data_IF_589742656377
#
_entry.id   IF_589742656377
#
_cell.length_a   1.000
_cell.length_b   1.000
_cell.length_c   1.000
_cell.angle_alpha   90.00
_cell.angle_beta   90.00
_cell.angle_gamma   90.00
#
_symmetry.space_group_name_H-M   'P 1'
#
loop_
_entity.id
_entity.type
_entity.pdbx_description
1 polymer ?
#
# COMPACT_ATOMS: atom_id res chain seq x y z
N UNK A 1 -12.93 -23.19 -17.53
CA UNK A 1 -14.08 -23.60 -17.33
C UNK A 1 -15.09 -23.97 -15.90
N UNK A 2 -15.17 -24.05 -15.93
CA UNK A 2 -16.08 -24.92 -14.89
C UNK A 2 -15.37 -24.70 -13.23
N UNK A 3 -16.05 -23.66 -12.20
CA UNK A 3 -16.30 -23.91 -10.71
C UNK A 3 -17.34 -24.90 -10.41
N UNK A 4 -17.07 -25.92 -9.79
CA UNK A 4 -18.19 -26.57 -9.10
C UNK A 4 -18.21 -26.16 -7.32
N UNK A 5 -19.06 -25.93 -7.30
CA UNK A 5 -20.01 -25.38 -5.80
C UNK A 5 -20.23 -26.68 -5.32
N UNK A 6 -20.13 -26.08 -3.67
CA UNK A 6 -20.73 -27.08 -2.66
C UNK A 6 -21.51 -26.35 -2.07
N UNK A 7 -23.05 -26.52 -1.76
CA UNK A 7 -23.79 -25.53 -1.30
C UNK A 7 -24.07 -25.15 -0.23
N UNK A 8 -24.74 -23.97 0.13
CA UNK A 8 -24.92 -23.34 1.53
C UNK A 8 -25.31 -24.49 2.52
N UNK A 9 -24.69 -23.95 3.66
CA UNK A 9 -25.88 -24.12 5.29
C UNK A 9 -26.61 -23.23 4.90
N UNK A 10 -28.14 -23.79 5.55
CA UNK A 10 -29.20 -22.96 5.43
C UNK A 10 -29.23 -22.77 7.12
N UNK A 11 -30.34 -21.97 7.26
CA UNK A 11 -30.15 -20.78 8.52
C UNK A 11 -30.58 -21.25 9.63
N UNK A 12 -30.37 -20.84 10.85
CA UNK A 12 -31.01 -21.42 12.54
C UNK A 12 -32.51 -20.21 12.04
N UNK A 13 -33.69 -21.22 12.16
CA UNK A 13 -34.80 -20.15 12.52
C UNK A 13 -35.15 -19.87 13.53
N UNK A 14 -35.71 -18.67 13.78
CA UNK A 14 -36.53 -18.19 15.15
C UNK A 14 -36.31 -16.48 15.35
N UNK A 15 -37.14 -15.88 15.19
CA UNK A 15 -37.45 -14.83 15.70
C UNK A 15 -37.66 -13.56 15.12
N UNK A 16 -39.29 -13.55 15.13
CA UNK A 16 -39.71 -11.96 14.51
C UNK A 16 -40.51 -11.21 15.65
N UNK A 17 -39.53 -9.99 15.47
CA UNK A 17 -39.99 -8.68 15.55
C UNK A 17 -39.87 -7.47 14.63
N UNK A 18 -40.81 -7.38 13.99
CA UNK A 18 -41.67 -6.06 13.14
C UNK A 18 -41.00 -4.57 13.70
N UNK A 19 -39.98 -4.34 12.63
CA UNK A 19 -39.95 -2.69 12.65
C UNK A 19 -39.08 -2.33 11.40
N UNK A 20 -40.25 -1.47 10.81
CA UNK A 20 -39.91 -0.78 9.77
C UNK A 20 -38.67 -0.30 9.13
N UNK A 21 -38.18 -0.36 8.13
CA UNK A 21 -36.91 0.84 7.19
C UNK A 21 -36.74 0.18 6.29
N UNK A 22 -36.90 0.63 5.24
CA UNK A 22 -35.91 0.23 4.17
C UNK A 22 -34.25 0.87 4.13
N UNK A 23 -34.06 -0.51 4.73
CA UNK A 23 -32.37 -0.15 4.66
C UNK A 23 -32.01 -0.30 3.35
N UNK A 24 -31.97 0.68 2.88
CA UNK A 24 -30.69 1.18 1.39
C UNK A 24 -29.40 0.39 1.76
N UNK A 25 -29.84 -1.16 1.02
CA UNK A 25 -28.30 -1.44 1.12
C UNK A 25 -27.37 -1.08 0.18
N UNK A 26 -26.88 0.07 0.36
CA UNK A 26 -25.72 1.04 0.26
C UNK A 26 -24.32 0.06 1.11
N UNK A 27 -24.86 -1.71 0.08
CA UNK A 27 -23.02 -2.18 0.65
C UNK A 27 -22.32 -1.81 -0.26
N UNK A 28 -21.78 -0.58 0.13
CA UNK A 28 -20.26 -0.50 -0.14
C UNK A 28 -19.48 -1.83 0.03
N UNK A 29 -18.62 -2.40 -1.37
CA UNK A 29 -18.16 -3.30 -0.79
C UNK A 29 -16.68 -2.62 0.46
N UNK A 30 -16.58 -3.21 1.48
CA UNK A 30 -15.50 -3.21 1.98
C UNK A 30 -14.28 -2.91 1.44
N UNK A 31 -13.47 -1.98 1.16
CA UNK A 31 -12.29 -1.89 0.22
C UNK A 31 -11.51 -3.14 0.61
N UNK A 32 -10.73 -4.36 0.53
CA UNK A 32 -10.40 -5.57 0.55
C UNK A 32 -9.19 -5.08 0.35
N UNK A 33 -8.98 -4.57 1.81
CA UNK A 33 -7.07 -4.04 1.79
C UNK A 33 -5.92 -5.13 1.40
N UNK A 34 -5.33 -5.38 0.55
CA UNK A 34 -4.48 -6.25 0.00
C UNK A 34 -3.26 -4.91 0.44
N UNK A 35 -2.48 -5.62 1.14
CA UNK A 35 -0.76 -5.21 1.54
C UNK A 35 -0.31 -5.63 0.76
N UNK A 36 1.21 -5.10 -0.05
CA UNK A 36 2.33 -5.52 -0.47
C UNK A 36 3.59 -4.92 0.39
N UNK A 37 4.72 -6.22 0.77
CA UNK A 37 5.22 -6.00 1.11
C UNK A 37 6.76 -5.64 0.32
N UNK A 38 7.54 -4.29 0.30
CA UNK A 38 8.87 -3.84 -0.34
C UNK A 38 9.68 -3.92 0.68
N UNK A 39 10.94 -4.09 0.14
CA UNK A 39 12.30 -3.68 0.48
C UNK A 39 12.35 -2.46 0.54
N UNK A 40 13.20 -1.81 1.24
CA UNK A 40 14.34 -0.21 0.59
C UNK A 40 14.61 -0.13 -0.85
N UNK A 41 15.42 -1.25 -0.76
CA UNK A 41 16.36 -0.93 -2.41
C UNK A 41 15.45 -1.00 -3.36
N UNK A 42 13.71 -1.60 -3.30
CA UNK A 42 12.51 -1.49 -4.60
C UNK A 42 11.93 -0.29 -4.12
N UNK A 43 12.46 1.07 -2.79
CA UNK A 43 11.96 2.02 -3.42
C UNK A 43 12.71 2.32 -3.94
N UNK A 44 14.23 2.29 -3.83
CA UNK A 44 15.25 3.12 -4.68
C UNK A 44 15.15 3.26 -6.13
N UNK A 45 14.74 1.80 -6.79
CA UNK A 45 14.70 1.38 -8.03
C UNK A 45 13.26 2.05 -8.42
N UNK A 46 12.11 1.87 -7.81
CA UNK A 46 10.86 2.92 -8.13
C UNK A 46 11.30 4.60 -8.53
N UNK A 47 12.36 4.99 -7.38
CA UNK A 47 12.67 6.64 -7.78
C UNK A 47 13.91 6.40 -8.84
N UNK A 48 14.72 5.63 -9.28
CA UNK A 48 15.69 5.67 -10.37
C UNK A 48 14.75 6.05 -11.34
N UNK A 49 13.67 4.73 -11.64
CA UNK A 49 12.72 4.46 -12.62
C UNK A 49 11.97 5.77 -13.15
N UNK A 50 11.78 6.59 -12.07
CA UNK A 50 10.54 7.45 -12.47
C UNK A 50 11.46 8.94 -12.56
N UNK A 51 12.74 9.12 -11.79
CA UNK A 51 13.60 10.37 -12.72
C UNK A 51 14.21 9.68 -14.44
N UNK A 52 14.44 8.57 -14.60
CA UNK A 52 14.37 8.32 -15.58
C UNK A 52 13.22 8.12 -16.97
N UNK A 53 11.82 8.18 -16.34
CA UNK A 53 10.87 8.22 -17.28
C UNK A 53 9.98 9.40 -16.65
N UNK A 54 10.18 10.21 -15.94
CA UNK A 54 9.53 11.26 -15.09
C UNK A 54 9.85 12.58 -14.23
N UNK A 55 11.18 12.66 -15.16
CA UNK A 55 11.89 13.55 -14.08
C UNK A 55 11.76 15.03 -13.63
N UNK A 56 10.72 15.87 -15.02
CA UNK A 56 10.28 16.94 -14.25
C UNK A 56 9.51 17.03 -13.42
N UNK A 57 8.07 15.93 -13.36
CA UNK A 57 7.48 15.62 -12.45
C UNK A 57 8.07 15.77 -11.04
N UNK A 58 9.26 14.57 -10.95
CA UNK A 58 9.64 14.13 -9.77
C UNK A 58 10.40 15.46 -9.49
N UNK A 59 10.77 16.06 -9.91
CA UNK A 59 11.62 17.34 -9.60
C UNK A 59 10.42 18.88 -8.90
N UNK A 60 9.31 18.59 -9.37
CA UNK A 60 8.62 19.33 -9.62
C UNK A 60 7.65 18.78 -8.19
N UNK A 61 7.73 17.98 -7.74
CA UNK A 61 6.82 17.16 -6.80
C UNK A 61 7.76 17.64 -5.38
N UNK A 62 9.11 17.67 -5.92
CA UNK A 62 9.81 17.29 -4.15
C UNK A 62 9.96 16.34 -3.90
N UNK A 63 9.39 15.33 -4.65
CA UNK A 63 9.48 13.87 -3.58
C UNK A 63 10.56 13.45 -3.59
N UNK A 64 11.23 13.03 -2.41
CA UNK A 64 12.92 12.78 -2.30
C UNK A 64 13.00 11.32 -1.23
N UNK A 65 13.76 10.37 -1.84
CA UNK A 65 13.88 8.86 -1.36
C UNK A 65 14.04 9.41 0.14
N UNK A 66 14.09 8.71 1.10
CA UNK A 66 14.89 8.68 2.72
C UNK A 66 16.15 7.77 2.56
N UNK A 67 17.47 8.45 2.75
CA UNK A 67 18.94 8.16 3.33
C UNK A 67 18.42 6.93 3.39
N UNK A 68 19.46 5.72 3.01
CA UNK A 68 19.63 4.32 3.65
C UNK A 68 19.95 4.10 4.59
N UNK A 69 19.37 3.29 5.40
CA UNK A 69 20.01 2.82 7.00
C UNK A 69 21.63 3.00 6.80
N UNK A 70 21.35 3.75 8.20
CA UNK A 70 23.09 3.60 8.52
C UNK A 70 23.20 2.99 10.11
N UNK A 71 23.50 2.11 9.75
CA UNK A 71 23.84 1.03 10.40
C UNK A 71 25.22 1.41 11.69
N UNK A 72 25.38 1.32 12.84
CA UNK A 72 26.74 2.12 13.63
C UNK A 72 27.59 1.14 13.20
N UNK A 73 28.82 1.16 13.50
CA UNK A 73 29.90 0.32 12.88
C UNK A 73 30.14 -0.90 13.87
N UNK A 74 29.70 -0.65 15.04
CA UNK A 74 29.58 -1.38 16.14
C UNK A 74 28.30 -2.20 15.51
N UNK A 75 28.10 -3.85 16.44
CA UNK A 75 26.88 -4.63 16.27
C UNK A 75 26.09 -4.29 16.69
N UNK A 76 25.03 -4.33 15.94
CA UNK A 76 23.79 -3.47 16.00
C UNK A 76 23.14 -4.74 16.86
N UNK A 77 22.53 -3.91 18.08
CA UNK A 77 21.06 -5.20 18.45
C UNK A 77 19.83 -5.42 17.76
N UNK A 78 19.32 -6.42 18.41
CA UNK A 78 17.96 -6.07 17.68
C UNK A 78 16.98 -5.32 18.11
N UNK A 79 17.17 -4.48 19.12
CA UNK A 79 16.50 -3.40 19.49
C UNK A 79 16.81 -2.14 18.52
N UNK A 80 17.83 -2.13 18.09
CA UNK A 80 18.91 -0.81 17.29
C UNK A 80 18.09 -0.86 15.84
N UNK A 81 18.07 -2.38 15.56
CA UNK A 81 17.26 -2.51 13.66
C UNK A 81 16.29 -2.21 13.86
N UNK A 82 14.93 -2.41 14.99
CA UNK A 82 13.56 -1.92 15.52
C UNK A 82 13.47 -0.88 15.18
N UNK A 83 14.04 -0.08 16.01
CA UNK A 83 13.73 1.48 16.12
C UNK A 83 14.44 2.19 15.12
N UNK A 84 15.36 1.88 14.09
CA UNK A 84 15.38 2.15 13.05
C UNK A 84 14.65 2.45 12.18
N UNK A 85 14.30 1.03 12.09
CA UNK A 85 13.21 0.40 11.34
C UNK A 85 12.43 0.94 11.39
N UNK A 86 11.68 1.40 12.19
CA UNK A 86 10.45 2.15 13.09
C UNK A 86 10.61 3.46 12.37
N UNK A 87 11.74 4.30 12.37
CA UNK A 87 11.91 5.61 12.37
C UNK A 87 12.33 5.71 10.72
N UNK A 88 12.43 4.62 10.02
CA UNK A 88 12.02 5.12 8.29
C UNK A 88 10.65 4.48 7.64
N UNK A 89 9.91 3.83 8.76
CA UNK A 89 8.75 3.29 7.70
C UNK A 89 7.92 5.24 7.46
N UNK A 90 8.20 6.26 8.81
CA UNK A 90 7.35 7.14 8.27
C UNK A 90 8.09 8.19 7.32
N UNK A 91 9.13 8.38 6.79
CA UNK A 91 9.78 8.94 5.71
C UNK A 91 9.29 8.15 4.78
N UNK A 92 9.79 6.81 4.16
CA UNK A 92 8.80 5.94 3.07
C UNK A 92 7.92 5.84 3.02
N UNK A 93 6.83 5.98 4.13
CA UNK A 93 5.35 6.41 3.61
C UNK A 93 5.00 8.03 3.19
N UNK A 94 5.93 8.83 3.72
CA UNK A 94 5.52 10.12 3.12
C UNK A 94 6.23 10.10 1.85
N UNK A 95 7.61 9.52 1.54
CA UNK A 95 7.46 9.40 -0.11
C UNK A 95 6.92 8.24 -1.10
N UNK A 96 6.12 7.59 -0.55
CA UNK A 96 4.97 7.05 -1.24
C UNK A 96 3.72 8.56 -1.50
N UNK A 97 3.46 8.71 -0.19
CA UNK A 97 2.39 9.59 -0.52
C UNK A 97 2.43 10.73 -1.52
N UNK A 98 3.87 10.98 -1.54
CA UNK A 98 4.27 12.01 -2.64
C UNK A 98 4.33 11.66 -4.04
N UNK A 99 4.85 10.81 -3.81
CA UNK A 99 4.66 10.08 -5.51
C UNK A 99 3.23 9.95 -5.89
N UNK A 100 2.34 9.45 -5.13
CA UNK A 100 0.39 9.30 -5.36
C UNK A 100 0.22 10.43 -5.35
N UNK A 101 0.63 11.53 -4.77
CA UNK A 101 -0.55 12.78 -4.81
C UNK A 101 -0.30 13.45 -6.30
N UNK A 102 1.08 12.90 -7.13
CA UNK A 102 1.37 13.33 -8.58
C UNK A 102 0.33 12.30 -9.13
N UNK A 103 -0.54 12.89 -10.19
CA UNK A 103 -1.31 12.07 -11.00
C UNK A 103 -0.45 11.41 -12.09
N UNK A 104 0.77 12.09 -12.66
CA UNK A 104 1.25 11.21 -13.85
C UNK A 104 2.57 10.88 -12.88
N UNK A 105 3.17 10.71 -11.84
CA UNK A 105 3.98 9.78 -11.49
C UNK A 105 2.86 8.46 -10.62
N UNK A 106 1.41 8.86 -10.34
CA UNK A 106 0.60 7.60 -9.79
C UNK A 106 0.16 6.81 -10.67
N UNK A 107 0.14 7.56 -12.25
CA UNK A 107 0.01 6.44 -13.64
C UNK A 107 1.06 5.88 -13.88
N UNK A 108 2.53 5.83 -13.50
CA UNK A 108 3.72 5.47 -14.41
C UNK A 108 3.59 3.76 -14.11
N UNK A 109 3.92 3.06 -15.05
CA UNK A 109 4.04 1.70 -15.12
C UNK A 109 4.43 1.22 -13.31
N UNK A 110 5.87 2.04 -13.48
CA UNK A 110 6.44 1.60 -12.12
C UNK A 110 6.00 1.69 -10.95
N UNK A 111 5.18 2.79 -10.92
CA UNK A 111 4.43 2.85 -9.74
C UNK A 111 3.27 1.56 -9.33
N UNK A 112 2.93 1.65 -10.72
CA UNK A 112 1.74 0.59 -10.27
C UNK A 112 1.96 -0.75 -10.26
N UNK A 113 3.42 -1.52 -11.22
CA UNK A 113 4.01 -2.00 -10.53
C UNK A 113 4.67 -2.28 -9.01
N UNK A 114 4.70 -1.34 -8.60
CA UNK A 114 5.10 -1.22 -7.16
C UNK A 114 4.40 -1.24 -6.07
N UNK A 115 3.21 -0.69 -6.11
CA UNK A 115 2.13 -1.06 -5.34
C UNK A 115 1.20 -2.55 -5.80
N UNK A 116 1.95 -2.90 -6.56
CA UNK A 116 0.92 -4.27 -7.37
C UNK A 116 -0.25 -4.52 -8.09
N UNK A 117 -0.35 -3.19 -8.60
CA UNK A 117 -1.55 -2.85 -9.85
C UNK A 117 -1.42 -2.96 -11.12
N UNK A 118 -1.30 -4.38 -11.49
CA UNK A 118 -0.99 -4.67 -12.51
C UNK A 118 -2.10 -5.64 -12.80
#
# INVERSE_FOLDING_TARGET
MRVEGVPAVAPADGAAAAGGGAAECSGQPEAVAWGVSRRFSQFVRLHDELLCSHAPEVRASGCRLPAKFRLPTLLPTAADLAAEGADRMGPLQAYLDCVVASEALRAAPATRRFLGAD
#
